data_IF_406165049121
#
_entry.id   IF_406165049121
#
_cell.length_a   1.000
_cell.length_b   1.000
_cell.length_c   1.000
_cell.angle_alpha   90.00
_cell.angle_beta   90.00
_cell.angle_gamma   90.00
#
_symmetry.space_group_name_H-M   'P 1'
#
loop_
_entity.id
_entity.type
_entity.pdbx_description
1 polymer ?
#
# COMPACT_ATOMS: atom_id res chain seq x y z
N UNK A 1 -3.77 2.68 16.63
CA UNK A 1 -3.64 1.67 15.51
C UNK A 1 -2.93 2.79 14.48
N UNK A 2 -1.86 2.01 13.42
CA UNK A 2 -1.55 2.69 12.17
C UNK A 2 -2.56 2.78 11.24
N UNK A 3 -2.60 3.94 10.70
CA UNK A 3 -4.19 4.28 9.88
C UNK A 3 -3.32 3.84 7.92
N UNK A 4 -5.01 3.54 7.84
CA UNK A 4 -4.86 3.17 6.31
C UNK A 4 -4.10 4.65 5.35
N UNK A 5 -3.15 4.59 4.11
CA UNK A 5 -2.38 5.65 3.83
C UNK A 5 -3.12 6.15 2.39
N UNK A 6 -3.60 7.31 2.26
CA UNK A 6 -4.58 8.44 1.09
C UNK A 6 -3.76 9.48 1.71
N UNK A 7 -3.05 10.01 -0.05
CA UNK A 7 -2.64 11.08 -0.28
C UNK A 7 -3.58 11.68 -1.29
N UNK A 8 -4.07 12.71 -1.56
CA UNK A 8 -5.20 13.22 -2.52
C UNK A 8 -4.21 13.72 -3.26
N UNK A 9 -2.73 14.22 -3.06
CA UNK A 9 -1.38 14.99 -4.40
C UNK A 9 -0.77 13.14 -5.13
N UNK A 10 -0.93 12.10 -4.50
CA UNK A 10 -0.15 11.01 -4.96
C UNK A 10 -0.98 10.98 -6.28
N UNK A 11 0.18 11.71 -7.29
CA UNK A 11 -0.28 11.23 -8.59
C UNK A 11 -0.02 9.77 -9.10
N UNK A 12 -1.46 9.36 -9.34
CA UNK A 12 -1.76 7.77 -9.66
C UNK A 12 -1.03 7.13 -11.10
N UNK A 13 -0.26 8.68 -12.16
CA UNK A 13 0.06 8.59 -13.92
C UNK A 13 1.60 8.54 -13.31
N UNK A 14 2.01 8.96 -12.08
CA UNK A 14 3.33 9.55 -11.62
C UNK A 14 3.98 8.04 -10.75
N UNK A 15 4.16 7.03 -11.72
CA UNK A 15 4.60 5.48 -11.22
C UNK A 15 6.23 5.44 -10.93
N UNK A 16 6.50 5.67 -9.68
CA UNK A 16 8.23 5.58 -9.72
C UNK A 16 8.45 4.50 -8.48
N UNK A 17 7.96 3.74 -7.99
CA UNK A 17 7.88 2.99 -7.20
C UNK A 17 7.46 1.37 -6.82
N UNK A 18 7.95 0.27 -6.99
CA UNK A 18 7.28 -1.16 -7.26
C UNK A 18 7.75 -1.71 -5.77
N UNK A 19 6.36 -1.94 -5.12
CA UNK A 19 6.15 -2.92 -4.21
C UNK A 19 5.40 -3.92 -4.55
N UNK A 20 4.98 -5.26 -3.12
CA UNK A 20 4.42 -5.92 -3.32
C UNK A 20 2.80 -6.43 -2.88
N UNK A 21 1.75 -6.34 -3.42
CA UNK A 21 0.61 -6.66 -2.94
C UNK A 21 0.56 -7.82 -1.95
N UNK A 22 0.48 -8.41 -0.47
CA UNK A 22 0.65 -9.49 -0.46
C UNK A 22 -1.21 -9.61 0.75
N UNK A 23 -2.06 -8.38 0.35
CA UNK A 23 -3.47 -8.91 0.47
C UNK A 23 -4.08 -7.52 0.93
N UNK A 24 -5.54 -8.00 1.23
CA UNK A 24 -6.21 -6.42 1.59
C UNK A 24 -7.24 -6.57 2.31
N UNK A 25 -7.92 -6.02 3.23
CA UNK A 25 -9.26 -5.86 4.15
C UNK A 25 -9.79 -4.27 4.37
N UNK A 26 -10.25 -4.27 5.26
CA UNK A 26 -11.15 -3.03 6.23
C UNK A 26 -10.67 -2.83 7.37
N UNK A 27 -10.35 -1.43 7.80
CA UNK A 27 -9.83 -0.95 9.42
C UNK A 27 -11.18 0.09 9.57
N UNK A 28 -11.77 -0.16 10.46
CA UNK A 28 -12.72 0.97 10.86
C UNK A 28 -13.38 1.57 9.61
N UNK A 29 -14.13 0.65 8.83
CA UNK A 29 -14.91 1.02 7.69
C UNK A 29 -13.29 1.01 6.26
N UNK A 30 -12.67 1.98 6.53
CA UNK A 30 -11.64 2.13 5.11
C UNK A 30 -10.85 0.96 4.94
N UNK A 31 -10.96 0.46 3.21
CA UNK A 31 -10.59 -1.01 2.28
C UNK A 31 -9.24 -0.62 2.39
N UNK A 32 -8.51 -1.49 2.25
CA UNK A 32 -6.82 -1.21 1.80
C UNK A 32 -6.33 -2.41 1.90
N UNK A 33 -5.12 -2.05 0.65
CA UNK A 33 -4.28 -3.08 0.11
C UNK A 33 -3.51 -3.37 1.26
N UNK A 34 -2.64 -4.19 1.42
CA UNK A 34 -1.74 -4.58 2.23
C UNK A 34 -0.25 -4.77 1.52
N UNK A 35 -0.18 -3.98 2.19
CA UNK A 35 1.93 -3.09 0.93
C UNK A 35 2.78 -3.72 1.08
N UNK A 36 3.28 -4.69 0.89
CA UNK A 36 4.98 -5.12 1.48
C UNK A 36 6.30 -4.33 0.34
N UNK A 37 6.80 -3.54 1.35
CA UNK A 37 7.82 -2.52 0.56
C UNK A 37 9.06 -3.13 1.52
N UNK A 38 10.02 -2.41 0.25
CA UNK A 38 11.53 -2.79 0.85
C UNK A 38 11.85 -1.48 1.44
N UNK A 39 11.82 -1.43 2.98
CA UNK A 39 12.45 -0.34 3.51
C UNK A 39 13.41 -0.74 4.78
N UNK A 40 14.77 -1.16 4.37
CA UNK A 40 15.98 -0.58 5.60
C UNK A 40 15.69 0.30 6.32
N UNK A 41 15.77 0.81 7.46
CA UNK A 41 16.00 1.74 8.03
C UNK A 41 14.91 3.07 7.78
N UNK A 42 13.77 3.11 7.40
CA UNK A 42 12.97 4.68 7.10
C UNK A 42 11.92 4.04 8.02
N UNK A 43 11.32 4.40 8.82
CA UNK A 43 10.00 4.58 9.50
C UNK A 43 9.06 4.98 8.82
N UNK A 44 8.82 4.60 7.65
CA UNK A 44 7.44 4.51 7.62
C UNK A 44 6.09 3.78 8.39
N UNK A 45 5.45 4.57 9.29
CA UNK A 45 4.89 4.06 10.46
C UNK A 45 4.46 2.77 10.41
N UNK A 46 4.88 1.34 11.25
CA UNK A 46 4.52 0.37 11.23
C UNK A 46 3.03 -0.40 11.37
N UNK A 47 2.57 -0.54 10.14
CA UNK A 47 1.42 -1.18 10.01
C UNK A 47 0.85 -1.89 10.79
N UNK A 48 1.88 -3.20 11.23
CA UNK A 48 0.93 -4.61 12.02
C UNK A 48 1.76 -4.66 13.30
N UNK A 49 1.72 -4.79 14.33
CA UNK A 49 1.36 -5.52 15.54
C UNK A 49 2.60 -6.84 15.34
N UNK A 50 4.16 -6.67 14.74
CA UNK A 50 5.04 -7.80 14.53
C UNK A 50 5.57 -7.36 13.09
N UNK A 51 5.49 -6.25 12.28
CA UNK A 51 5.80 -6.65 11.08
C UNK A 51 6.45 -5.07 10.67
N UNK A 52 8.02 -4.97 10.69
CA UNK A 52 8.60 -3.83 9.93
C UNK A 52 8.24 -4.10 8.33
N UNK A 53 8.20 -3.13 7.93
CA UNK A 53 8.39 -3.33 6.07
C UNK A 53 6.46 -2.95 5.61
N UNK A 54 5.46 -3.05 6.31
CA UNK A 54 3.89 -3.04 5.84
C UNK A 54 3.50 -2.01 5.81
N UNK A 55 2.65 -1.46 4.80
CA UNK A 55 1.83 0.05 4.50
C UNK A 55 0.71 -0.77 4.29
N UNK A 56 -0.90 0.20 4.45
CA UNK A 56 -2.17 -0.09 4.78
C UNK A 56 -2.08 1.23 3.51
N UNK A 57 -2.58 0.68 2.18
CA UNK A 57 -2.90 1.72 1.06
C UNK A 57 -4.31 2.00 0.77
N UNK A 58 -5.03 3.24 1.07
CA UNK A 58 -6.60 3.58 0.49
C UNK A 58 -6.95 2.19 -0.84
N UNK A 59 -7.70 1.40 -0.58
CA UNK A 59 -8.01 0.37 -1.60
C UNK A 59 -9.77 0.99 -2.12
N UNK A 60 -10.26 1.52 -3.44
CA UNK A 60 -11.58 1.15 -3.85
C UNK A 60 -11.55 3.20 -3.80
N UNK A 61 -10.30 3.43 -3.76
CA UNK A 61 -10.72 4.94 -3.93
C UNK A 61 -9.91 5.89 -5.32
N UNK A 62 -10.58 5.80 -5.76
CA UNK A 62 -9.87 6.06 -6.91
C UNK A 62 -8.39 5.92 -7.65
N UNK A 63 -8.84 4.51 -7.52
CA UNK A 63 -7.07 3.99 -7.72
C UNK A 63 -5.73 4.25 -7.15
N UNK A 64 -6.24 4.96 -5.85
CA UNK A 64 -4.79 5.60 -5.14
C UNK A 64 -3.38 5.43 -5.47
N UNK A 65 -2.91 6.11 -5.76
CA UNK A 65 -1.25 6.53 -5.71
C UNK A 65 -0.82 5.12 -7.59
N UNK A 66 -1.87 5.03 -7.81
CA UNK A 66 -1.80 4.00 -9.55
C UNK A 66 -1.58 2.95 -8.91
N UNK A 67 -1.91 2.35 -7.45
CA UNK A 67 -1.75 1.09 -7.27
C UNK A 67 -1.72 -0.21 -8.25
N UNK A 68 -3.08 0.05 -8.68
CA UNK A 68 -3.98 -1.37 -10.04
C UNK A 68 -2.98 -0.71 -11.40
N UNK A 69 -2.38 0.23 -11.90
CA UNK A 69 -2.37 0.72 -13.17
C UNK A 69 -0.93 -0.32 -13.58
N UNK A 70 0.51 -0.46 -12.61
CA UNK A 70 0.76 -2.40 -13.57
C UNK A 70 1.42 -3.05 -12.34
N UNK A 71 -0.03 -3.58 -12.32
CA UNK A 71 0.16 -4.87 -11.08
C UNK A 71 0.48 -5.82 -12.50
N UNK A 72 0.74 -6.93 -11.74
CA UNK A 72 1.12 -8.07 -12.28
C UNK A 72 1.82 -9.28 -11.59
N UNK A 73 1.78 -10.48 -11.92
CA UNK A 73 2.17 -11.79 -11.41
C UNK A 73 2.92 -13.03 -12.34
N UNK A 74 3.81 -13.42 -12.14
CA UNK A 74 4.26 -14.27 -12.86
C UNK A 74 3.25 -15.72 -13.26
N UNK A 75 3.42 -16.09 -13.89
CA UNK A 75 2.77 -17.49 -14.42
C UNK A 75 3.91 -18.65 -14.63
N UNK A 76 4.11 -19.54 -13.51
CA UNK A 76 4.54 -20.86 -13.89
C UNK A 76 4.44 -21.57 -15.14
#
# INVERSE_FOLDING_TARGET
SPGVYYDENCNAENINHAVLAVGYGAQKGTKHWIIKNRMAGHRLRDCSSGGAGYVLLARNMDNACGVANLASFPKM
#
